data_IF_544927689979
#
_entry.id   IF_544927689979
#
_cell.length_a   1.000
_cell.length_b   1.000
_cell.length_c   1.000
_cell.angle_alpha   90.00
_cell.angle_beta   90.00
_cell.angle_gamma   90.00
#
_symmetry.space_group_name_H-M   'P 1'
#
loop_
_entity.id
_entity.type
_entity.pdbx_description
1 polymer ?
#
# COMPACT_ATOMS: atom_id res chain seq x y z
N UNK A 1 -5.68 -9.56 -10.40
CA UNK A 1 -4.91 -8.34 -9.59
C UNK A 1 -3.81 -9.13 -10.30
N UNK A 2 -2.40 -7.82 -10.34
CA UNK A 2 -1.21 -8.25 -10.46
C UNK A 2 -0.37 -6.80 -9.89
N UNK A 3 0.51 -7.15 -8.99
CA UNK A 3 1.81 -6.44 -8.23
C UNK A 3 2.75 -6.77 -9.25
N UNK A 4 3.39 -5.44 -9.68
CA UNK A 4 4.64 -5.52 -10.51
C UNK A 4 5.42 -4.20 -9.78
N UNK A 5 7.23 -3.90 -10.31
CA UNK A 5 7.82 -3.39 -10.21
C UNK A 5 8.24 -2.78 -11.21
N UNK A 6 8.06 -1.17 -11.17
CA UNK A 6 9.15 -0.41 -11.83
C UNK A 6 10.91 -0.38 -11.68
N UNK A 7 11.93 -0.36 -13.01
CA UNK A 7 13.12 -0.58 -12.57
C UNK A 7 13.69 0.88 -12.39
N UNK A 8 14.64 0.42 -11.23
CA UNK A 8 15.51 1.82 -11.14
C UNK A 8 15.95 2.40 -12.34
N UNK A 9 15.69 4.49 -12.01
CA UNK A 9 16.35 4.89 -13.03
C UNK A 9 17.96 4.79 -13.55
N UNK A 10 19.05 3.95 -12.39
CA UNK A 10 20.37 3.60 -13.00
C UNK A 10 20.10 2.62 -13.97
N UNK A 11 19.39 1.69 -14.23
CA UNK A 11 19.21 0.46 -15.26
C UNK A 11 18.73 0.64 -16.20
N UNK A 12 18.39 2.17 -16.71
CA UNK A 12 18.81 2.71 -17.76
C UNK A 12 17.16 3.38 -18.78
N UNK A 13 16.90 4.13 -19.32
CA UNK A 13 15.75 4.67 -19.92
C UNK A 13 15.23 3.38 -20.88
N UNK A 14 15.76 2.09 -21.28
CA UNK A 14 15.39 1.42 -21.87
C UNK A 14 14.29 0.15 -21.04
N UNK A 15 15.05 0.18 -20.25
CA UNK A 15 14.32 -0.84 -19.30
C UNK A 15 13.29 -0.58 -18.93
N UNK A 16 12.92 0.94 -18.73
CA UNK A 16 11.60 1.73 -18.47
C UNK A 16 10.86 1.61 -19.38
N UNK A 17 10.80 1.98 -20.38
CA UNK A 17 10.16 1.80 -21.63
C UNK A 17 9.64 0.47 -21.50
N UNK A 18 10.88 -0.99 -22.05
CA UNK A 18 9.87 -2.02 -21.53
C UNK A 18 9.09 -2.26 -20.37
N UNK A 19 9.15 -1.70 -19.11
CA UNK A 19 8.51 -1.97 -18.07
C UNK A 19 7.48 -1.23 -18.24
N UNK A 20 7.00 0.02 -18.76
CA UNK A 20 6.17 0.61 -19.17
C UNK A 20 4.87 -0.15 -20.30
N UNK A 21 5.33 -0.30 -21.46
CA UNK A 21 5.09 -1.23 -22.05
C UNK A 21 4.26 -2.67 -21.77
N UNK A 22 5.35 -3.19 -20.96
CA UNK A 22 4.54 -4.54 -20.72
C UNK A 22 3.83 -4.16 -19.19
N UNK A 23 3.56 -3.20 -18.71
CA UNK A 23 2.66 -2.48 -17.47
C UNK A 23 1.39 -2.22 -18.28
N UNK A 24 1.26 -1.59 -19.42
CA UNK A 24 0.01 -0.73 -20.76
C UNK A 24 -0.45 -2.34 -21.08
N UNK A 25 0.48 -3.11 -21.43
CA UNK A 25 -0.63 -4.91 -22.13
C UNK A 25 -0.78 -5.64 -20.49
N UNK A 26 -0.33 -5.24 -19.67
CA UNK A 26 -0.74 -6.03 -18.60
C UNK A 26 -2.50 -6.17 -17.98
N UNK A 27 -2.25 -4.30 -18.13
CA UNK A 27 -3.40 -3.42 -17.77
C UNK A 27 -4.70 -3.97 -18.22
N UNK A 28 -4.88 -4.62 -19.31
CA UNK A 28 -5.85 -4.68 -19.95
C UNK A 28 -6.34 -5.57 -19.58
N UNK A 29 -5.48 -6.94 -18.56
CA UNK A 29 -5.88 -8.43 -18.52
C UNK A 29 -5.94 -8.44 -16.97
N UNK A 30 -5.96 -7.36 -16.32
CA UNK A 30 -5.94 -7.49 -14.77
C UNK A 30 -7.00 -6.53 -14.33
N UNK A 31 -7.67 -6.96 -13.28
CA UNK A 31 -9.20 -5.99 -12.45
C UNK A 31 -8.86 -4.68 -12.39
N UNK A 32 -6.85 -4.94 -11.66
CA UNK A 32 -6.26 -4.20 -10.60
C UNK A 32 -4.99 -4.18 -10.46
N UNK A 33 -3.75 -3.22 -11.11
CA UNK A 33 -2.61 -3.26 -10.86
C UNK A 33 -1.85 -2.52 -9.93
N UNK A 34 -1.24 -3.23 -8.59
CA UNK A 34 -0.57 -2.69 -8.05
C UNK A 34 0.96 -2.22 -8.77
N UNK A 35 1.48 -0.88 -8.73
CA UNK A 35 3.13 -0.79 -9.03
C UNK A 35 3.94 0.12 -8.57
N UNK A 36 4.95 -0.76 -7.95
CA UNK A 36 5.72 -0.24 -6.83
C UNK A 36 6.77 0.47 -7.85
N UNK A 37 7.27 2.04 -7.99
CA UNK A 37 8.47 2.55 -8.59
C UNK A 37 9.86 1.82 -7.77
N UNK A 38 10.20 1.67 -8.04
CA UNK A 38 11.64 1.08 -7.10
C UNK A 38 12.73 2.19 -6.97
N UNK A 39 12.46 3.06 -7.71
CA UNK A 39 12.99 4.83 -7.19
C UNK A 39 12.31 5.34 -6.00
N UNK A 40 11.65 5.11 -5.35
CA UNK A 40 10.78 6.11 -4.05
C UNK A 40 11.67 4.84 -2.90
N UNK A 41 12.11 3.57 -3.38
CA UNK A 41 12.35 3.26 -2.53
C UNK A 41 13.73 4.01 -2.01
N UNK A 42 14.73 3.94 -3.04
CA UNK A 42 15.61 5.06 -2.88
C UNK A 42 15.86 6.30 -1.60
N UNK A 43 14.57 6.59 -1.24
CA UNK A 43 13.98 7.79 -0.39
C UNK A 43 14.46 7.56 0.62
N UNK A 44 13.74 6.04 1.27
CA UNK A 44 14.12 5.26 2.34
C UNK A 44 15.11 4.65 2.84
N UNK A 45 15.93 3.88 1.43
CA UNK A 45 16.94 3.59 1.66
C UNK A 45 18.35 4.25 2.08
N UNK A 46 18.50 5.46 2.02
CA UNK A 46 19.33 6.21 2.29
C UNK A 46 20.37 6.37 1.20
N UNK A 47 21.41 6.43 1.23
CA UNK A 47 22.85 6.86 0.56
C UNK A 47 23.64 6.08 1.40
N UNK A 48 24.61 5.22 0.20
CA UNK A 48 25.49 4.19 0.95
C UNK A 48 24.71 2.96 0.56
N UNK A 49 23.56 2.32 0.38
CA UNK A 49 23.18 1.41 0.45
C UNK A 49 23.92 0.49 -1.04
N UNK A 50 23.60 -1.19 -0.59
CA UNK A 50 24.42 -1.84 -1.58
C UNK A 50 22.76 -2.24 -3.00
N UNK A 51 23.61 -2.64 -3.86
CA UNK A 51 22.46 -2.69 -4.87
C UNK A 51 21.64 -4.20 -4.25
N UNK A 52 22.33 -4.96 -3.69
CA UNK A 52 21.45 -5.92 -3.18
C UNK A 52 20.59 -5.85 -2.44
N UNK A 53 20.49 -4.53 -1.35
CA UNK A 53 19.34 -3.79 -0.69
C UNK A 53 18.76 -3.53 -1.24
N UNK A 54 19.39 -3.01 -2.22
CA UNK A 54 18.11 -2.05 -3.06
C UNK A 54 16.82 -3.05 -3.70
N UNK A 55 17.53 -4.17 -4.20
CA UNK A 55 16.54 -4.90 -4.76
C UNK A 55 15.80 -5.89 -3.88
N UNK A 56 16.55 -5.68 -2.51
CA UNK A 56 15.82 -6.67 -1.60
C UNK A 56 14.80 -5.84 -0.99
N UNK A 57 14.81 -4.70 -0.78
CA UNK A 57 13.46 -3.37 -0.11
C UNK A 57 12.57 -4.28 -0.60
N UNK A 58 12.54 -3.72 -2.50
CA UNK A 58 11.80 -3.75 -3.47
C UNK A 58 11.15 -5.25 -3.25
N UNK A 59 11.53 -6.41 -2.91
CA UNK A 59 10.89 -7.52 -2.69
C UNK A 59 10.19 -7.46 -1.73
N UNK A 60 10.85 -6.73 -0.43
CA UNK A 60 9.70 -6.60 1.00
C UNK A 60 8.76 -5.91 0.72
N UNK A 61 9.34 -4.78 0.20
CA UNK A 61 7.45 -4.39 -0.22
C UNK A 61 6.46 -5.32 -1.35
N UNK A 62 6.95 -5.54 -2.42
CA UNK A 62 6.19 -6.71 -3.06
C UNK A 62 5.23 -7.77 -2.21
N UNK A 63 6.17 -8.76 -1.00
CA UNK A 63 5.90 -9.04 -0.32
C UNK A 63 4.70 -8.50 0.63
N UNK A 64 5.26 -7.64 1.02
CA UNK A 64 3.99 -6.72 2.21
C UNK A 64 2.70 -5.94 1.39
N UNK A 65 3.31 -6.44 0.15
CA UNK A 65 1.87 -5.67 -0.61
C UNK A 65 0.59 -7.26 -0.86
N UNK A 66 1.39 -7.98 -1.42
CA UNK A 66 0.73 -9.01 -1.69
C UNK A 66 0.11 -9.85 0.03
N UNK A 67 0.72 -10.10 0.86
CA UNK A 67 0.84 -10.54 2.26
C UNK A 67 -0.30 -9.56 3.12
N UNK A 68 -0.51 -8.17 2.56
CA UNK A 68 -1.56 -7.44 3.39
C UNK A 68 -2.66 -7.74 2.88
N UNK A 69 -2.69 -8.06 1.55
CA UNK A 69 -4.68 -8.54 0.75
C UNK A 69 -4.70 -9.76 0.96
N UNK A 70 -3.66 -10.91 0.85
CA UNK A 70 -4.02 -12.24 1.44
C UNK A 70 -4.53 -12.23 2.52
N UNK A 71 -4.02 -11.85 3.58
CA UNK A 71 -4.30 -11.52 4.73
C UNK A 71 -5.42 -11.57 5.60
N UNK A 72 -5.78 -9.96 4.78
CA UNK A 72 -7.22 -9.97 5.12
C UNK A 72 -8.48 -11.04 4.47
N UNK A 73 -7.90 -11.79 3.62
CA UNK A 73 -9.13 -12.72 2.48
C UNK A 73 -9.47 -14.25 3.31
N UNK A 74 -7.35 -14.35 4.13
CA UNK A 74 -7.53 -15.68 4.47
C UNK A 74 -7.56 -15.53 6.17
N UNK A 75 -7.12 -14.55 6.73
CA UNK A 75 -7.32 -15.16 8.16
C UNK A 75 -8.08 -14.04 8.73
N UNK A 76 -8.88 -14.91 9.80
CA UNK A 76 -10.02 -14.71 10.48
C UNK A 76 -9.48 -13.53 11.36
N UNK A 77 -9.77 -12.28 11.30
CA UNK A 77 -9.46 -11.12 12.14
C UNK A 77 -11.19 -10.62 13.42
N UNK A 78 -11.06 -9.80 13.89
CA UNK A 78 -12.10 -9.42 14.41
C UNK A 78 -12.98 -9.17 14.15
N UNK A 79 -12.45 -7.65 13.21
CA UNK A 79 -13.52 -7.57 11.81
C UNK A 79 -13.09 -7.87 10.41
N UNK A 80 -13.88 -8.68 10.23
CA UNK A 80 -13.32 -9.52 8.73
C UNK A 80 -13.68 -8.44 7.85
N UNK A 81 -13.33 -8.10 6.80
CA UNK A 81 -13.41 -8.08 5.47
C UNK A 81 -13.82 -9.15 4.22
N UNK A 82 -14.64 -9.15 3.61
CA UNK A 82 -14.88 -10.27 2.93
C UNK A 82 -14.34 -10.14 1.25
N UNK A 83 -14.17 -11.13 0.75
CA UNK A 83 -13.93 -11.21 -0.33
C UNK A 83 -14.47 -10.01 -1.47
N UNK A 84 -15.62 -9.92 -1.38
CA UNK A 84 -16.84 -9.20 -2.25
C UNK A 84 -16.29 -7.24 -1.80
N UNK A 85 -16.21 -7.10 -0.27
CA UNK A 85 -15.84 -6.11 -0.26
C UNK A 85 -13.97 -5.59 -0.54
N UNK A 86 -12.91 -6.47 -0.88
CA UNK A 86 -11.97 -6.55 -1.15
C UNK A 86 -12.27 -6.27 -2.71
N UNK A 87 -12.81 -7.60 -3.49
CA UNK A 87 -13.06 -6.99 -4.83
C UNK A 87 -13.86 -5.78 -4.99
N UNK A 88 -14.59 -5.01 -4.33
CA UNK A 88 -15.22 -4.20 -4.61
C UNK A 88 -14.08 -2.88 -4.44
N UNK A 89 -13.68 -2.85 -3.47
CA UNK A 89 -12.61 -1.82 -3.64
C UNK A 89 -11.53 -2.00 -4.35
N UNK A 90 -10.87 -3.24 -5.16
CA UNK A 90 -9.93 -2.95 -6.29
C UNK A 90 -10.61 -3.38 -7.47
N UNK A 91 -12.10 -3.37 -7.88
CA UNK A 91 -12.54 -3.41 -9.16
C UNK A 91 -12.63 -2.03 -9.32
N UNK A 92 -12.49 -1.05 -8.75
CA UNK A 92 -12.31 0.83 -9.20
C UNK A 92 -10.81 0.32 -9.92
N UNK A 93 -11.26 0.30 -11.28
CA UNK A 93 -10.37 0.39 -12.07
C UNK A 93 -8.96 1.28 -12.24
N UNK A 94 -8.01 0.91 -12.18
CA UNK A 94 -6.70 1.89 -12.20
C UNK A 94 -5.35 1.03 -11.90
N UNK A 95 -4.58 2.25 -11.44
CA UNK A 95 -2.68 1.68 -10.79
C UNK A 95 -3.46 2.09 -9.31
N UNK A 96 -2.58 0.83 -8.08
CA UNK A 96 -2.98 1.38 -6.84
C UNK A 96 -1.54 1.19 -6.23
N UNK A 97 -1.38 1.67 -5.19
CA UNK A 97 -0.18 1.87 -4.46
C UNK A 97 -0.60 1.36 -3.01
N UNK A 98 0.79 1.72 -2.25
CA UNK A 98 0.29 0.95 -0.70
C UNK A 98 1.57 1.80 0.14
N UNK A 99 0.97 1.73 0.94
CA UNK A 99 1.75 2.63 2.39
C UNK A 99 1.45 1.22 3.53
N UNK A 100 3.41 0.98 4.23
CA UNK A 100 2.83 0.56 5.28
C UNK A 100 3.36 1.24 6.58
N UNK A 101 3.11 0.89 7.59
CA UNK A 101 3.51 1.48 9.27
C UNK A 101 3.82 0.45 9.96
N UNK A 102 4.67 0.72 10.90
CA UNK A 102 5.02 -0.36 12.13
C UNK A 102 5.35 0.00 13.14
N UNK A 103 4.57 -0.09 14.53
CA UNK A 103 5.36 0.58 15.65
C UNK A 103 4.64 -0.30 16.92
N UNK A 104 5.08 0.51 18.33
CA UNK A 104 4.73 -0.38 19.29
C UNK A 104 4.54 0.44 20.46
N UNK A 105 4.33 0.32 21.47
CA UNK A 105 4.35 1.01 22.17
C UNK A 105 2.84 1.68 22.84
N UNK A 106 2.58 2.87 23.35
CA UNK A 106 0.78 3.37 23.71
C UNK A 106 0.06 3.96 22.72
N UNK A 107 1.45 4.86 21.65
CA UNK A 107 0.74 5.32 20.65
C UNK A 107 0.75 4.74 18.89
N UNK A 108 1.50 3.46 19.03
CA UNK A 108 1.30 2.44 18.22
C UNK A 108 0.19 2.46 16.87
N UNK A 109 -0.79 2.76 17.78
CA UNK A 109 -1.74 3.06 16.35
C UNK A 109 -2.02 4.07 15.55
N UNK A 110 -1.80 5.50 16.35
CA UNK A 110 -1.76 6.47 15.44
C UNK A 110 0.03 6.72 14.35
N UNK A 111 0.94 6.24 14.97
CA UNK A 111 2.16 6.21 14.31
C UNK A 111 2.18 5.12 13.59
N UNK A 112 1.41 3.72 13.45
CA UNK A 112 1.71 2.74 12.46
C UNK A 112 0.79 3.58 11.44
N UNK A 113 -0.24 4.25 11.10
CA UNK A 113 -1.18 4.50 10.54
C UNK A 113 -0.63 5.73 9.63
N UNK A 114 -0.21 6.74 10.30
CA UNK A 114 0.77 8.06 10.20
C UNK A 114 1.70 7.31 9.35
N UNK A 115 2.67 6.40 9.05
CA UNK A 115 3.89 5.96 9.22
C UNK A 115 3.27 5.50 7.10
N UNK A 116 1.79 4.78 7.39
CA UNK A 116 1.65 4.28 6.44
C UNK A 116 0.93 4.86 5.19
N UNK A 117 0.35 5.68 5.75
CA UNK A 117 0.21 7.33 4.66
C UNK A 117 1.12 8.12 4.35
N UNK A 118 2.29 8.22 5.25
CA UNK A 118 3.05 9.21 4.59
C UNK A 118 4.10 8.36 4.01
N UNK A 119 3.97 7.12 3.54
CA UNK A 119 4.92 6.36 2.35
C UNK A 119 5.41 6.88 1.42
N UNK A 120 6.69 7.09 1.36
CA UNK A 120 7.12 7.89 -0.17
C UNK A 120 6.43 6.74 -1.42
N UNK A 121 5.90 5.69 -1.35
CA UNK A 121 4.87 4.84 -2.54
C UNK A 121 4.17 5.75 -2.57
N UNK A 122 2.91 6.45 -1.35
CA UNK A 122 2.24 7.07 -1.67
C UNK A 122 2.31 8.59 -2.12
N UNK A 123 3.18 8.97 -1.90
CA UNK A 123 3.37 10.64 -2.39
C UNK A 123 3.05 10.96 -3.55
N UNK A 124 2.82 10.27 -5.06
CA UNK A 124 2.47 10.70 -5.82
C UNK A 124 0.96 10.59 -6.09
N UNK A 125 -0.05 10.01 -5.09
CA UNK A 125 -1.24 10.22 -4.80
C UNK A 125 -1.55 10.66 -3.93
N UNK A 126 -2.10 12.13 -4.42
CA UNK A 126 -3.68 12.81 -3.04
C UNK A 126 -4.16 11.35 -3.01
N UNK A 127 -4.43 11.13 -1.59
CA UNK A 127 -5.44 10.27 -1.25
C UNK A 127 -6.67 10.93 -1.37
N UNK A 128 -6.85 12.02 -1.39
CA UNK A 128 -8.10 12.38 -1.53
C UNK A 128 -8.86 12.52 -3.09
N UNK A 129 -7.82 12.08 -3.91
CA UNK A 129 -8.08 11.65 -5.44
C UNK A 129 -8.80 9.49 -5.42
N UNK A 130 -8.46 9.49 -4.35
CA UNK A 130 -8.40 7.67 -4.17
C UNK A 130 -10.03 7.24 -4.33
N UNK A 131 -10.37 6.25 -5.19
CA UNK A 131 -11.80 6.28 -4.92
C UNK A 131 -12.13 5.04 -3.99
N UNK A 132 -11.35 3.97 -3.98
CA UNK A 132 -11.28 3.18 -3.11
C UNK A 132 -9.78 2.83 -2.27
N UNK A 133 -10.29 3.00 -0.57
CA UNK A 133 -8.92 2.80 0.41
C UNK A 133 -9.34 1.37 1.12
N UNK A 134 -8.14 0.66 1.10
CA UNK A 134 -8.13 -0.94 1.53
C UNK A 134 -7.01 -0.82 3.34
N UNK A 135 -7.53 -1.25 3.86
CA UNK A 135 -6.82 -0.72 5.28
C UNK A 135 -6.69 -2.33 6.12
N UNK A 136 -5.40 -2.87 5.96
CA UNK A 136 -5.41 -4.27 6.56
C UNK A 136 -4.73 -3.59 8.30
N UNK A 137 -4.65 -4.07 9.72
CA UNK A 137 -4.36 -3.67 10.60
C UNK A 137 -4.58 -5.16 10.93
N UNK A 138 -3.09 -5.56 10.99
CA UNK A 138 -2.14 -7.02 11.71
C UNK A 138 -1.44 -6.46 13.39
N UNK A 139 -2.01 -7.35 13.69
CA UNK A 139 -1.82 -7.02 15.13
C UNK A 139 -2.31 -8.49 15.76
N UNK A 140 -1.52 -8.41 17.70
CA UNK A 140 -1.77 -9.32 18.14
C UNK A 140 -3.16 -9.74 18.83
N UNK A 141 -3.25 -10.60 19.45
CA UNK A 141 -4.76 -10.47 20.58
C UNK A 141 -4.69 -9.49 21.57
N UNK A 142 -3.78 -8.69 21.22
CA UNK A 142 -3.69 -7.68 22.24
C UNK A 142 -4.25 -5.98 21.42
N UNK A 143 -4.64 -6.17 20.56
CA UNK A 143 -5.84 -5.37 19.49
C UNK A 143 -6.83 -5.00 20.33
N UNK A 144 -6.54 -3.37 20.61
CA UNK A 144 -7.62 -2.74 21.57
C UNK A 144 -8.39 -1.97 20.33
N UNK A 145 -9.72 -1.80 20.56
CA UNK A 145 -10.89 -0.89 20.28
C UNK A 145 -10.77 0.48 19.89
N UNK A 146 -9.77 0.94 20.26
CA UNK A 146 -9.22 2.50 20.56
C UNK A 146 -8.33 2.20 19.52
N UNK A 147 -7.59 1.48 19.48
CA UNK A 147 -6.30 1.44 18.50
C UNK A 147 -6.88 1.28 17.05
N UNK A 148 -7.84 0.53 16.84
CA UNK A 148 -8.51 0.64 15.74
C UNK A 148 -9.38 1.80 15.31
N UNK A 149 -9.88 2.31 16.54
CA UNK A 149 -10.71 3.29 15.86
C UNK A 149 -9.83 4.56 15.52
N UNK A 150 -8.47 4.58 15.89
CA UNK A 150 -7.45 5.37 15.99
C UNK A 150 -7.07 5.19 14.41
N UNK A 151 -6.75 3.99 14.26
CA UNK A 151 -6.66 3.55 12.91
C UNK A 151 -7.11 4.16 11.69
N UNK A 152 -8.49 3.77 11.90
CA UNK A 152 -9.69 4.00 11.10
C UNK A 152 -10.27 5.80 10.76
N UNK A 153 -10.14 6.27 11.86
CA UNK A 153 -9.86 7.74 11.61
C UNK A 153 -8.99 8.43 11.33
N UNK A 154 -7.98 8.16 11.54
CA UNK A 154 -6.33 8.61 11.07
C UNK A 154 -6.74 8.04 9.36
N UNK A 155 -6.75 7.11 8.95
CA UNK A 155 -7.05 6.53 7.54
C UNK A 155 -8.45 8.24 6.66
N UNK A 156 -9.51 8.09 7.71
CA UNK A 156 -10.52 8.73 7.15
C UNK A 156 -10.39 10.39 7.16
N UNK A 157 -9.39 10.98 7.87
CA UNK A 157 -9.28 12.03 7.76
C UNK A 157 -8.08 12.31 6.50
N UNK A 158 -7.53 11.27 5.45
CA UNK A 158 -7.18 11.76 4.72
C UNK A 158 -7.61 11.21 3.24
N UNK A 159 -8.46 10.20 3.48
CA UNK A 159 -9.25 9.70 2.50
C UNK A 159 -10.64 10.90 1.99
N UNK A 160 -10.82 10.89 0.67
CA UNK A 160 -11.99 11.95 0.39
C UNK A 160 -13.00 11.26 0.99
N UNK A 161 -14.19 12.16 1.41
CA UNK A 161 -15.72 12.18 1.61
C UNK A 161 -16.02 10.93 0.41
N UNK A 162 -16.01 10.70 -0.87
CA UNK A 162 -16.59 10.26 -1.65
C UNK A 162 -15.96 8.84 -1.68
N UNK A 163 -14.86 8.31 -1.02
CA UNK A 163 -13.73 7.26 -1.12
C UNK A 163 -14.64 5.94 -0.22
N UNK A 164 -14.78 5.36 -1.09
CA UNK A 164 -14.93 3.43 -0.38
C UNK A 164 -13.85 3.15 0.58
N UNK A 165 -13.89 3.32 1.72
CA UNK A 165 -13.18 2.88 2.88
C UNK A 165 -13.36 1.29 3.16
N UNK A 166 -12.43 0.65 3.32
CA UNK A 166 -12.59 -0.93 3.54
C UNK A 166 -11.48 -1.33 4.90
N UNK A 167 -11.91 -1.55 6.07
CA UNK A 167 -11.06 -1.62 7.31
C UNK A 167 -11.26 -2.88 7.13
N UNK A 168 -10.15 -3.36 7.59
CA UNK A 168 -10.46 -5.03 8.04
C UNK A 168 -8.82 -5.26 9.21
N UNK A 169 -9.20 -5.86 9.95
CA UNK A 169 -8.36 -6.96 10.96
C UNK A 169 -7.65 -8.14 10.37
N UNK A 170 -6.31 -8.19 10.71
CA UNK A 170 -5.69 -9.68 10.81
C UNK A 170 -4.73 -10.09 11.78
N UNK A 171 -5.15 -11.31 12.76
CA UNK A 171 -4.61 -11.05 14.16
C UNK A 171 -3.02 -12.42 13.40
N UNK A 172 -2.27 -11.75 14.08
CA UNK A 172 -1.06 -12.61 14.01
C UNK A 172 -0.42 -13.06 15.57
N UNK A 173 -0.76 -14.10 16.02
CA UNK A 173 -0.48 -14.72 17.27
C UNK A 173 1.15 -14.52 17.83
N UNK A 174 2.10 -14.40 16.78
CA UNK A 174 3.45 -14.15 16.91
C UNK A 174 3.83 -12.49 16.95
N UNK A 175 3.14 -11.63 17.21
CA UNK A 175 3.02 -10.44 17.10
C UNK A 175 2.28 -9.98 18.50
N UNK A 176 3.81 -9.10 19.31
CA UNK A 176 3.17 -9.11 20.64
C UNK A 176 3.76 -7.33 20.99
N UNK A 177 2.62 -6.43 21.27
CA UNK A 177 2.97 -5.03 21.65
C UNK A 177 3.38 -4.54 19.92
N UNK A 178 3.79 -5.26 19.11
CA UNK A 178 3.66 -4.56 17.37
C UNK A 178 1.79 -4.26 16.85
N UNK A 179 1.74 -3.26 16.12
CA UNK A 179 0.63 -3.16 15.61
C UNK A 179 1.46 -2.60 14.08
N UNK A 180 1.39 -2.98 12.76
CA UNK A 180 1.03 -2.92 11.49
C UNK A 180 0.03 -2.23 10.62
N UNK A 181 -0.14 -1.20 10.36
CA UNK A 181 -1.19 -0.64 9.16
C UNK A 181 -0.79 -1.21 7.89
N UNK A 182 -1.37 -1.53 7.25
CA UNK A 182 -1.23 -1.61 5.33
C UNK A 182 -2.02 -0.94 4.93
N UNK A 183 -2.15 0.25 4.09
CA UNK A 183 -2.77 0.98 3.25
C UNK A 183 -2.69 0.43 1.78
N UNK A 184 -3.63 0.05 1.05
CA UNK A 184 -4.25 0.02 -0.57
C UNK A 184 -4.75 1.11 -0.82
N UNK A 185 -3.92 2.25 -1.71
CA UNK A 185 -5.14 2.75 -2.59
C UNK A 185 -4.90 2.79 -3.86
N UNK A 186 -6.30 2.67 -4.34
CA UNK A 186 -6.58 2.70 -5.80
C UNK A 186 -7.64 4.15 -6.43
N UNK A 187 -7.48 4.50 -7.98
CA UNK A 187 -7.87 5.55 -8.27
C UNK A 187 -7.57 5.37 -9.55
N UNK A 188 -8.82 5.74 -10.54
CA UNK A 188 -9.50 5.38 -11.39
C UNK A 188 -8.51 6.25 -12.88
N UNK A 189 -7.69 7.02 -12.67
CA UNK A 189 -7.27 7.89 -13.84
C UNK A 189 -5.61 8.53 -13.09
N UNK A 190 -4.24 8.22 -13.63
CA UNK A 190 -3.09 8.96 -13.45
C UNK A 190 -3.30 10.06 -14.45
N UNK A 191 -3.60 10.98 -14.05
CA UNK A 191 -3.58 12.57 -15.02
C UNK A 191 -1.95 12.69 -14.32
N UNK A 192 -1.36 12.09 -15.31
CA UNK A 192 0.42 12.53 -16.37
C UNK A 192 0.79 13.71 -15.20
N UNK A 193 1.00 13.61 -13.87
CA UNK A 193 2.08 14.57 -12.77
C UNK A 193 3.89 14.27 -13.26
N UNK A 194 3.74 13.67 -14.54
CA UNK A 194 5.25 13.28 -15.34
C UNK A 194 5.52 14.38 -16.29
N UNK A 195 4.26 15.58 -16.83
CA UNK A 195 4.82 16.74 -17.31
C UNK A 195 4.67 17.91 -16.62
N UNK A 196 5.62 17.80 -15.49
CA UNK A 196 5.97 19.72 -15.29
C UNK A 196 7.27 19.64 -16.15
N UNK A 197 7.05 20.66 -17.35
CA UNK A 197 8.28 21.23 -17.82
C UNK A 197 8.52 22.62 -17.43
N UNK A 198 8.99 22.77 -16.36
CA UNK A 198 9.26 24.30 -15.74
C UNK A 198 10.24 23.69 -14.84
#
# INVERSE_FOLDING_TARGET
MAVVTKPFNFEGKKRMAFAEQGIAELSKHVDSLITIPNDKLLKVLGRGISLLDAFGAANDVLKGAVQGIAELITRPGLMNVDFADVRTVMSEMGYAMMGSGVACGEDRAEEAAEMAISSPLLEDIDLSGARGVLVNITAGFDLRLDEFETVGNTIRAFASDNATVVIGTSLDPEMNDELRVTVVATASVWTNVLKSPW
#
